data_IF_560442913898
#
_entry.id   IF_560442913898
#
_cell.length_a   1.000
_cell.length_b   1.000
_cell.length_c   1.000
_cell.angle_alpha   90.00
_cell.angle_beta   90.00
_cell.angle_gamma   90.00
#
_symmetry.space_group_name_H-M   'P 1'
#
loop_
_entity.id
_entity.type
_entity.pdbx_description
1 polymer ?
#
# COMPACT_ATOMS: atom_id res chain seq x y z
N UNK A 1 7.08 -7.64 13.32
CA UNK A 1 6.91 -9.14 13.88
C UNK A 1 6.27 -9.54 14.42
N UNK A 2 5.30 -10.69 14.45
CA UNK A 2 4.34 -11.34 14.67
C UNK A 2 2.81 -10.93 14.51
N UNK A 3 2.58 -10.23 13.80
CA UNK A 3 1.19 -9.96 13.07
C UNK A 3 1.35 -10.44 11.47
N UNK A 4 0.26 -11.03 11.20
CA UNK A 4 0.09 -11.77 9.44
C UNK A 4 -0.02 -10.30 8.73
N UNK A 5 0.04 -10.96 7.71
CA UNK A 5 -0.52 -9.81 6.64
C UNK A 5 -2.16 -10.03 6.12
N UNK A 6 -2.87 -11.11 6.53
CA UNK A 6 -4.09 -11.35 6.18
C UNK A 6 -4.68 -10.61 7.74
N UNK A 7 -3.75 -10.64 8.87
CA UNK A 7 -4.82 -10.00 10.54
C UNK A 7 -4.30 -8.67 9.96
N UNK A 8 -3.68 -7.82 9.54
CA UNK A 8 -3.85 -6.55 8.80
C UNK A 8 -4.23 -5.83 8.11
N UNK A 9 -4.79 -6.87 6.96
CA UNK A 9 -6.05 -6.50 5.70
C UNK A 9 -7.38 -6.72 6.70
N UNK A 10 -7.79 -8.02 7.91
CA UNK A 10 -8.87 -7.98 8.33
C UNK A 10 -8.90 -7.03 9.19
N UNK A 11 -8.27 -6.02 10.06
CA UNK A 11 -8.19 -4.58 10.81
C UNK A 11 -8.63 -3.53 9.99
N UNK A 12 -8.11 -3.37 8.73
CA UNK A 12 -8.65 -2.58 7.78
C UNK A 12 -9.69 -2.71 7.67
N UNK A 13 -10.50 -3.87 7.00
CA UNK A 13 -12.22 -4.25 6.77
C UNK A 13 -12.77 -3.80 7.70
N UNK A 14 -12.22 -4.48 8.88
CA UNK A 14 -12.91 -4.14 10.20
C UNK A 14 -13.32 -2.61 10.26
N UNK A 15 -11.88 -2.05 10.67
CA UNK A 15 -12.00 -0.42 11.21
C UNK A 15 -13.09 0.27 9.75
N UNK A 16 -13.19 0.43 8.60
CA UNK A 16 -13.54 0.83 7.51
C UNK A 16 -15.34 0.50 7.81
N UNK A 17 -15.90 -1.23 8.10
CA UNK A 17 -17.20 -1.34 8.47
C UNK A 17 -17.71 -0.28 9.97
N UNK A 18 -16.51 -0.57 10.96
CA UNK A 18 -17.00 0.17 12.19
C UNK A 18 -17.11 1.78 11.66
N UNK A 19 -16.58 2.21 10.52
CA UNK A 19 -16.61 3.53 10.70
C UNK A 19 -18.22 4.08 9.53
N UNK A 20 -18.78 2.95 9.39
CA UNK A 20 -19.63 2.43 8.03
C UNK A 20 -20.84 2.27 8.48
N UNK A 21 -21.35 2.31 10.59
CA UNK A 21 -22.12 1.13 10.53
C UNK A 21 -23.86 0.89 9.91
N UNK A 22 -24.07 2.00 8.83
CA UNK A 22 -25.08 1.86 8.36
C UNK A 22 -24.96 1.08 6.99
N UNK A 23 -23.33 0.41 6.83
CA UNK A 23 -23.69 -0.38 5.70
C UNK A 23 -23.53 -2.07 6.13
N UNK A 24 -24.83 -2.47 6.02
CA UNK A 24 -25.16 -3.76 6.33
C UNK A 24 -23.94 -4.74 5.68
N UNK A 25 -22.73 -5.32 6.87
CA UNK A 25 -21.96 -6.42 5.69
C UNK A 25 -22.40 -7.44 4.81
N UNK A 26 -23.55 -8.15 5.09
CA UNK A 26 -24.37 -8.88 4.09
C UNK A 26 -24.72 -8.32 2.91
N UNK A 27 -24.56 -6.48 2.97
CA UNK A 27 -24.74 -6.54 1.27
C UNK A 27 -23.53 -5.76 0.21
N UNK A 28 -22.63 -6.26 1.31
CA UNK A 28 -20.82 -6.05 -0.09
C UNK A 28 -21.04 -7.53 -0.97
N UNK A 29 -20.87 -6.57 -1.87
CA UNK A 29 -21.42 -7.65 -3.27
C UNK A 29 -19.87 -8.38 -3.81
N UNK A 30 -18.42 -7.84 -3.38
CA UNK A 30 -17.22 -8.32 -3.51
C UNK A 30 -16.35 -7.64 -2.45
N UNK A 31 -14.93 -8.43 -2.73
CA UNK A 31 -13.65 -7.80 -1.51
C UNK A 31 -12.31 -8.21 -2.75
N UNK A 32 -12.05 -7.22 -3.22
CA UNK A 32 -11.05 -7.03 -4.25
C UNK A 32 -9.83 -6.72 -3.40
N UNK A 33 -8.76 -7.46 -2.76
CA UNK A 33 -7.46 -6.98 -2.58
C UNK A 33 -6.34 -7.32 -3.05
N UNK A 34 -5.28 -6.44 -3.06
CA UNK A 34 -4.22 -6.56 -3.93
C UNK A 34 -3.25 -6.81 -2.39
N UNK A 35 -1.87 -7.94 -3.01
CA UNK A 35 -0.57 -7.89 -2.56
C UNK A 35 0.21 -8.28 -3.94
N UNK A 36 1.20 -7.19 -4.03
CA UNK A 36 2.62 -7.77 -4.54
C UNK A 36 3.31 -9.08 -4.55
N UNK A 37 3.54 -9.64 -3.09
CA UNK A 37 4.08 -10.58 -2.97
C UNK A 37 3.07 -11.91 -2.61
N UNK A 38 1.81 -12.36 -3.71
CA UNK A 38 1.31 -13.34 -2.86
C UNK A 38 1.55 -15.02 -2.93
N UNK A 39 2.64 -14.86 -1.54
CA UNK A 39 2.79 -15.90 -0.81
C UNK A 39 2.60 -16.19 0.36
N UNK A 40 2.39 -16.98 1.01
CA UNK A 40 2.10 -17.42 2.61
C UNK A 40 1.16 -16.92 3.01
N UNK A 41 1.25 -15.76 4.27
CA UNK A 41 -0.07 -15.09 4.37
C UNK A 41 -0.43 -14.16 4.02
N UNK A 42 -0.10 -13.88 2.81
CA UNK A 42 -0.75 -12.62 1.78
C UNK A 42 -0.63 -13.63 0.33
N UNK A 43 -0.66 -15.00 0.40
CA UNK A 43 -1.67 -15.85 -0.79
C UNK A 43 -2.68 -16.49 -0.34
N UNK A 44 -3.16 -17.37 -1.49
CA UNK A 44 -4.29 -18.14 -1.49
C UNK A 44 -5.42 -17.42 -1.36
N UNK A 45 -5.60 -16.63 -2.52
CA UNK A 45 -6.85 -15.43 -2.25
C UNK A 45 -7.20 -14.55 -1.22
N UNK A 46 -5.82 -13.61 -0.98
CA UNK A 46 -6.03 -12.86 -0.03
C UNK A 46 -7.24 -11.79 0.45
N UNK A 47 -7.79 -11.61 -0.78
CA UNK A 47 -8.93 -10.82 -1.23
C UNK A 47 -10.24 -11.90 -0.19
N UNK A 48 -10.63 -12.99 -0.77
CA UNK A 48 -11.45 -13.99 -0.11
C UNK A 48 -11.29 -14.38 1.41
N UNK A 49 -9.99 -14.70 1.67
CA UNK A 49 -9.75 -14.69 3.63
C UNK A 49 -10.00 -13.98 4.05
N UNK A 50 -9.33 -12.95 3.69
CA UNK A 50 -9.92 -11.52 4.58
C UNK A 50 -11.34 -11.33 4.55
N UNK A 51 -11.84 -11.14 3.55
CA UNK A 51 -13.60 -11.14 3.81
C UNK A 51 -14.02 -12.03 4.56
N UNK A 52 -13.81 -13.35 4.57
CA UNK A 52 -14.08 -14.43 5.85
C UNK A 52 -13.55 -14.04 7.07
N UNK A 53 -12.12 -13.62 7.26
CA UNK A 53 -11.82 -13.03 8.66
C UNK A 53 -12.46 -12.02 9.34
N UNK A 54 -12.89 -11.07 8.37
CA UNK A 54 -13.17 -9.82 8.50
C UNK A 54 -15.15 -9.95 9.56
N UNK A 55 -15.37 -11.23 9.44
CA UNK A 55 -16.61 -11.62 9.55
C UNK A 55 -17.89 -11.19 8.83
N UNK A 56 -17.36 -11.16 7.52
CA UNK A 56 -18.16 -11.23 6.30
C UNK A 56 -19.06 -12.64 5.95
N UNK A 57 -20.28 -12.17 5.68
CA UNK A 57 -21.14 -13.65 5.12
C UNK A 57 -20.23 -14.53 4.31
N UNK A 58 -20.28 -15.49 4.38
CA UNK A 58 -19.82 -16.74 3.31
C UNK A 58 -20.40 -16.66 2.23
N UNK A 59 -21.25 -15.97 1.71
CA UNK A 59 -21.85 -15.16 0.36
C UNK A 59 -21.08 -14.38 -0.35
N UNK A 60 -20.53 -13.69 0.63
CA UNK A 60 -20.06 -11.83 -0.16
C UNK A 60 -18.37 -12.80 -1.15
N UNK A 61 -18.23 -12.89 -2.02
CA UNK A 61 -16.96 -13.50 -2.85
C UNK A 61 -15.82 -12.45 -2.01
N UNK A 62 -14.77 -12.43 -3.06
CA UNK A 62 -13.93 -11.73 -2.64
C UNK A 62 -12.15 -12.40 -3.80
N UNK A 63 -11.42 -11.74 -4.06
CA UNK A 63 -10.73 -12.43 -4.94
C UNK A 63 -9.11 -11.39 -4.79
N UNK A 64 -8.46 -12.07 -5.25
CA UNK A 64 -7.15 -10.92 -5.27
C UNK A 64 -6.07 -10.77 -6.63
N UNK A 65 -5.68 -8.78 -6.49
CA UNK A 65 -4.72 -8.54 -7.63
C UNK A 65 -3.62 -8.55 -7.32
N UNK A 66 -2.83 -9.05 -8.26
CA UNK A 66 -1.56 -8.86 -8.31
C UNK A 66 -1.27 -7.76 -9.85
N UNK A 67 -0.91 -6.85 -9.18
CA UNK A 67 -0.05 -5.43 -10.33
C UNK A 67 1.31 -5.00 -9.36
N UNK A 68 1.59 -5.71 -8.62
CA UNK A 68 2.51 -4.92 -7.79
C UNK A 68 2.37 -3.84 -7.22
N UNK A 69 3.03 -2.47 -6.65
CA UNK A 69 3.01 -1.49 -6.22
C UNK A 69 1.33 -0.58 -6.48
N UNK A 70 1.01 -1.17 -7.58
CA UNK A 70 -0.24 -0.56 -8.17
C UNK A 70 -1.19 -1.16 -8.21
N UNK A 71 -1.48 -2.03 -7.26
CA UNK A 71 -2.60 -3.57 -7.33
C UNK A 71 -3.27 -2.67 -6.30
N UNK A 72 -3.63 -2.64 -5.36
CA UNK A 72 -4.53 -1.21 -4.48
C UNK A 72 -5.25 -0.51 -5.23
N UNK A 73 -4.85 0.15 -6.31
CA UNK A 73 -5.51 1.21 -6.92
C UNK A 73 -5.97 0.53 -8.03
N UNK A 74 -5.32 -0.89 -8.82
CA UNK A 74 -6.01 -1.65 -9.61
C UNK A 74 -7.33 -2.39 -9.24
N UNK A 75 -7.81 -2.59 -7.52
CA UNK A 75 -8.65 -2.73 -7.07
C UNK A 75 -9.84 -1.94 -7.27
N UNK A 76 -9.63 -0.79 -6.58
CA UNK A 76 -10.08 0.39 -6.89
C UNK A 76 -10.70 0.78 -7.95
N UNK A 77 -10.27 1.26 -9.20
CA UNK A 77 -10.07 0.98 -10.27
C UNK A 77 -11.13 -0.04 -11.14
N UNK A 78 -10.92 -1.59 -10.51
CA UNK A 78 -11.73 -3.00 -11.11
C UNK A 78 -13.09 -2.63 -10.39
N UNK A 79 -13.42 -2.47 -9.30
CA UNK A 79 -14.12 -2.46 -8.10
C UNK A 79 -15.44 -0.82 -9.11
N UNK A 80 -14.61 -0.14 -9.42
CA UNK A 80 -15.59 1.16 -9.53
C UNK A 80 -15.72 0.83 -11.17
N UNK A 81 -15.31 0.12 -11.93
CA UNK A 81 -15.84 -0.28 -13.38
C UNK A 81 -17.00 -0.73 -13.22
N UNK A 82 -17.02 -2.32 -12.12
CA UNK A 82 -17.77 -2.97 -11.91
C UNK A 82 -19.32 -2.46 -11.49
N UNK A 83 -19.17 -1.33 -10.61
CA UNK A 83 -20.06 -0.06 -10.12
C UNK A 83 -20.52 0.65 -11.45
N UNK A 84 -19.75 0.77 -12.23
CA UNK A 84 -20.51 1.59 -13.49
C UNK A 84 -20.99 1.07 -14.31
N UNK A 85 -21.02 -0.43 -14.11
CA UNK A 85 -21.55 -1.61 -15.20
C UNK A 85 -22.90 -1.99 -14.71
N UNK A 86 -23.24 -2.16 -13.70
CA UNK A 86 -24.21 -2.46 -12.75
C UNK A 86 -24.16 -3.64 -12.40
N UNK A 87 -22.80 -4.49 -12.49
CA UNK A 87 -22.33 -5.63 -11.58
C UNK A 87 -22.21 -5.60 -10.27
N UNK A 88 -21.71 -4.54 -9.16
CA UNK A 88 -22.39 -4.67 -8.24
C UNK A 88 -22.45 -2.81 -7.84
N UNK A 89 -23.03 -3.11 -6.32
CA UNK A 89 -23.36 -1.49 -5.68
C UNK A 89 -22.81 -1.04 -4.86
N UNK A 90 -22.11 -1.95 -3.94
CA UNK A 90 -21.44 -1.60 -3.25
C UNK A 90 -19.84 -2.80 -2.55
N UNK A 91 -19.14 -2.20 -2.58
CA UNK A 91 -18.26 -3.39 -2.57
C UNK A 91 -17.07 -2.85 -1.99
N UNK A 92 -15.70 -3.26 -1.41
CA UNK A 92 -14.84 -3.08 -0.98
C UNK A 92 -13.24 -3.50 -1.56
N UNK A 93 -12.54 -2.44 -1.63
CA UNK A 93 -11.28 -2.64 -2.57
C UNK A 93 -10.54 -1.79 -1.37
N UNK A 94 -8.70 -2.94 -1.66
CA UNK A 94 -7.46 -2.03 -1.05
C UNK A 94 -6.74 -3.18 -1.09
N UNK A 95 -5.60 -3.35 -0.75
CA UNK A 95 -4.30 -3.73 -0.45
C UNK A 95 -3.51 -4.26 1.00
N UNK A 96 -2.77 -4.73 0.54
CA UNK A 96 -2.09 -5.29 1.90
C UNK A 96 -0.49 -5.49 1.88
N UNK A 97 0.26 -5.48 2.31
CA UNK A 97 2.09 -5.67 1.94
C UNK A 97 2.51 -5.59 3.45
N UNK A 98 2.86 -7.03 3.55
CA UNK A 98 4.14 -6.74 5.33
C UNK A 98 5.51 -7.13 4.52
N UNK A 99 6.30 -6.63 4.23
CA UNK A 99 7.55 -6.58 4.02
C UNK A 99 8.75 -6.80 4.91
N UNK A 100 8.00 -7.16 6.04
CA UNK A 100 9.16 -7.58 7.13
C UNK A 100 8.63 -8.78 7.69
N UNK A 101 7.65 -9.35 7.09
CA UNK A 101 7.49 -10.89 6.80
C UNK A 101 7.89 -11.52 5.64
N UNK A 102 7.52 -10.77 4.50
CA UNK A 102 7.87 -11.37 2.86
C UNK A 102 9.06 -10.28 2.40
N UNK A 103 9.71 -10.34 2.45
CA UNK A 103 10.81 -9.54 1.74
C UNK A 103 10.66 -9.56 0.34
N UNK A 104 10.73 -8.17 -0.36
CA UNK A 104 11.21 -7.70 -1.28
C UNK A 104 11.80 -8.99 -2.55
N UNK A 105 10.76 -9.66 -3.58
CA UNK A 105 11.54 -10.20 -4.40
C UNK A 105 11.71 -12.03 -3.88
N UNK A 106 10.25 -11.93 -2.88
CA UNK A 106 10.22 -13.91 -2.41
C UNK A 106 9.66 -14.37 -3.10
N UNK A 107 9.79 -15.26 -3.28
CA UNK A 107 8.50 -16.30 -4.22
C UNK A 107 8.86 -15.40 -5.82
N UNK A 108 9.91 -14.84 -6.34
CA UNK A 108 10.30 -13.88 -7.49
C UNK A 108 10.62 -15.76 -8.17
N UNK A 109 10.16 -16.15 -9.65
CA UNK A 109 11.15 -16.62 -10.67
C UNK A 109 10.89 -15.97 -11.77
N UNK A 110 12.05 -14.62 -12.05
CA UNK A 110 11.54 -14.10 -13.50
C UNK A 110 12.48 -15.51 -14.70
N UNK A 111 11.36 -15.34 -15.77
CA UNK A 111 11.94 -16.02 -16.82
C UNK A 111 13.07 -15.60 -17.22
N UNK A 112 14.14 -16.75 -17.46
CA UNK A 112 15.70 -16.10 -17.80
C UNK A 112 15.50 -15.58 -19.47
N UNK A 113 14.81 -16.15 -19.93
CA UNK A 113 14.01 -15.20 -21.64
C UNK A 113 14.47 -13.71 -21.38
N UNK A 114 14.21 -13.44 -20.04
CA UNK A 114 14.00 -11.74 -20.30
C UNK A 114 15.61 -11.30 -20.28
N UNK A 115 16.43 -11.80 -20.12
CA UNK A 115 17.64 -11.49 -20.08
C UNK A 115 18.36 -12.44 -21.80
N UNK A 116 17.74 -13.58 -22.03
CA UNK A 116 18.91 -13.93 -22.57
C UNK A 116 18.66 -13.43 -24.37
N UNK A 117 17.12 -13.19 -24.21
CA UNK A 117 16.55 -12.45 -25.18
C UNK A 117 16.76 -10.96 -25.26
N UNK A 118 17.00 -10.12 -24.69
CA UNK A 118 17.27 -9.02 -24.41
C UNK A 118 16.37 -8.42 -24.28
N UNK A 119 14.88 -8.68 -23.77
CA UNK A 119 13.77 -8.05 -23.74
C UNK A 119 13.98 -7.31 -22.62
N UNK A 120 14.26 -7.23 -21.44
CA UNK A 120 14.83 -6.38 -20.60
C UNK A 120 16.78 -6.28 -20.19
N UNK A 121 17.41 -5.12 -19.35
CA UNK A 121 18.71 -5.33 -19.74
C UNK A 121 18.44 -5.87 -17.71
N UNK A 122 19.60 -6.57 -16.97
CA UNK A 122 19.98 -7.33 -16.14
C UNK A 122 19.21 -6.46 -14.89
N UNK A 123 19.42 -5.03 -14.82
CA UNK A 123 19.33 -4.01 -13.71
C UNK A 123 18.02 -3.52 -13.68
N UNK A 124 17.16 -3.98 -14.63
CA UNK A 124 15.72 -3.26 -14.74
C UNK A 124 14.56 -3.53 -14.19
N UNK A 125 14.94 -5.13 -13.48
CA UNK A 125 14.17 -5.29 -12.09
C UNK A 125 14.67 -4.46 -10.91
N UNK A 126 15.42 -3.72 -10.56
CA UNK A 126 15.67 -3.32 -9.44
C UNK A 126 15.27 -1.70 -9.58
N UNK A 127 13.92 -1.45 -8.72
CA UNK A 127 13.51 -0.22 -8.99
C UNK A 127 14.71 1.31 -8.81
N UNK A 128 15.80 1.03 -7.73
CA UNK A 128 16.43 2.04 -7.68
C UNK A 128 17.21 2.16 -8.99
N UNK A 129 17.96 1.39 -9.84
CA UNK A 129 18.54 1.34 -10.93
C UNK A 129 17.40 1.69 -11.91
N UNK A 130 16.33 1.71 -11.90
CA UNK A 130 15.36 2.27 -12.86
C UNK A 130 15.18 3.94 -12.63
N UNK A 131 15.11 4.26 -11.73
CA UNK A 131 15.02 5.85 -10.78
C UNK A 131 16.58 6.18 -11.82
N UNK A 132 17.63 5.39 -11.57
CA UNK A 132 18.84 6.41 -11.70
C UNK A 132 19.30 6.05 -13.14
N UNK A 133 18.27 5.57 -14.02
CA UNK A 133 18.07 5.80 -15.67
C UNK A 133 16.89 6.59 -16.14
N UNK A 134 16.27 6.65 -14.94
CA UNK A 134 15.09 8.27 -15.19
C UNK A 134 15.94 9.39 -15.06
N UNK A 135 16.59 9.75 -14.39
CA UNK A 135 17.68 10.69 -14.11
C UNK A 135 19.03 10.88 -15.47
N UNK A 136 19.34 9.82 -15.79
CA UNK A 136 20.14 10.03 -17.03
C UNK A 136 19.35 10.42 -18.17
N UNK A 137 18.11 9.45 -18.72
CA UNK A 137 16.93 10.25 -19.25
C UNK A 137 16.66 11.52 -19.18
N UNK A 138 16.54 12.33 -18.00
CA UNK A 138 16.10 13.78 -17.70
C UNK A 138 17.01 14.17 -16.68
N UNK A 139 17.88 14.98 -17.31
CA UNK A 139 19.20 15.43 -16.67
C UNK A 139 18.98 16.33 -15.22
N UNK A 140 17.96 17.46 -15.83
CA UNK A 140 16.82 18.41 -15.33
C UNK A 140 16.32 17.76 -13.60
N UNK A 141 16.57 16.51 -13.53
CA UNK A 141 16.04 16.01 -12.51
C UNK A 141 17.44 15.29 -11.44
N UNK A 142 18.05 16.57 -10.62
CA UNK A 142 19.03 16.13 -9.97
C UNK A 142 19.15 15.61 -8.79
N UNK A 143 19.84 15.42 -7.90
CA UNK A 143 20.00 14.50 -7.17
C UNK A 143 19.32 15.97 -5.76
N UNK A 144 19.55 16.53 -5.90
CA UNK A 144 19.34 17.79 -4.79
C UNK A 144 17.51 18.30 -5.12
N UNK A 145 17.29 17.90 -6.27
CA UNK A 145 15.86 18.55 -6.65
C UNK A 145 15.03 16.96 -6.05
N UNK A 146 15.60 15.97 -6.46
CA UNK A 146 15.24 14.65 -5.24
C UNK A 146 14.87 15.09 -3.85
N UNK A 147 15.78 15.08 -3.42
CA UNK A 147 16.31 15.56 -2.03
C UNK A 147 15.00 16.54 -1.76
N UNK A 148 14.94 17.83 -2.07
CA UNK A 148 14.49 19.18 -1.83
C UNK A 148 12.83 18.52 -2.06
N UNK A 149 11.90 17.79 -2.75
CA UNK A 149 11.20 17.08 -2.81
C UNK A 149 10.62 15.87 -1.82
N UNK A 150 11.45 15.25 -1.59
CA UNK A 150 11.61 14.31 -0.43
C UNK A 150 11.88 14.92 0.86
N UNK A 151 12.33 15.92 1.52
CA UNK A 151 12.47 16.64 2.59
C UNK A 151 11.15 17.51 2.59
N UNK A 152 10.85 18.33 1.30
CA UNK A 152 8.96 18.78 1.56
C UNK A 152 7.94 17.49 1.85
N UNK A 153 8.18 16.39 1.02
CA UNK A 153 6.99 15.17 1.47
C UNK A 153 7.16 15.16 3.10
N UNK A 154 8.67 14.92 3.86
CA UNK A 154 8.50 14.93 5.35
C UNK A 154 7.59 15.91 6.36
N UNK A 155 8.11 17.20 5.16
CA UNK A 155 7.38 18.31 6.44
C UNK A 155 6.27 18.43 6.29
N UNK A 156 5.49 18.18 5.26
CA UNK A 156 4.11 17.59 4.27
C UNK A 156 3.56 16.65 5.64
N UNK A 157 3.82 15.91 5.93
CA UNK A 157 3.53 14.61 6.62
C UNK A 157 3.57 15.33 8.11
N UNK A 158 4.85 15.22 8.09
CA UNK A 158 4.43 16.32 10.06
C UNK A 158 3.73 17.21 10.01
N UNK A 159 3.39 18.43 9.45
CA UNK A 159 2.31 19.00 9.88
C UNK A 159 0.60 18.30 9.70
N UNK A 160 0.42 17.03 8.15
CA UNK A 160 -0.56 16.49 8.17
C UNK A 160 -1.12 16.06 9.74
N UNK A 161 -0.08 15.04 10.71
CA UNK A 161 -0.14 14.75 11.79
C UNK A 161 -0.57 15.92 12.76
N UNK A 162 0.39 17.14 12.64
CA UNK A 162 -0.42 18.27 13.79
C UNK A 162 -1.70 18.52 13.28
N UNK A 163 -1.93 18.67 12.28
CA UNK A 163 -3.79 19.13 11.73
C UNK A 163 -4.84 18.03 11.83
N UNK A 164 -3.92 16.65 12.57
CA UNK A 164 -5.16 15.49 12.73
C UNK A 164 -5.69 14.87 11.28
N UNK A 165 -5.07 15.27 10.40
CA UNK A 165 -5.81 14.32 8.98
C UNK A 165 -4.86 13.05 8.85
N UNK A 166 -4.23 12.48 9.37
CA UNK A 166 -3.44 11.23 9.20
C UNK A 166 -4.20 10.35 10.28
N UNK A 167 -4.29 10.48 11.29
CA UNK A 167 -5.28 9.85 12.34
C UNK A 167 -6.29 9.23 11.90
N UNK A 168 -7.00 10.47 11.65
CA UNK A 168 -9.05 10.12 11.07
C UNK A 168 -8.73 9.21 10.25
N UNK A 169 -7.83 8.75 9.58
CA UNK A 169 -7.81 7.45 8.30
C UNK A 169 -7.29 5.91 8.81
N UNK A 170 -6.17 6.16 10.20
CA UNK A 170 -5.52 5.57 10.81
C UNK A 170 -6.28 4.38 11.26
N UNK A 171 -6.26 3.18 11.69
CA UNK A 171 -7.01 2.02 12.33
C UNK A 171 -6.01 1.49 13.44
N UNK A 172 -5.82 2.30 14.50
CA UNK A 172 -4.62 1.57 15.53
C UNK A 172 -4.90 0.31 15.81
N UNK A 173 -4.07 -0.65 15.91
CA UNK A 173 -3.89 -1.85 15.44
C UNK A 173 -2.51 -2.33 16.16
N UNK A 174 -2.79 -3.61 17.16
CA UNK A 174 -1.55 -4.19 17.94
C UNK A 174 -0.68 -4.79 17.34
N UNK A 175 0.77 -4.18 17.97
CA UNK A 175 2.00 -4.09 17.27
C UNK A 175 2.95 -4.48 18.08
N UNK A 176 4.01 -5.28 17.88
CA UNK A 176 5.02 -5.74 18.52
C UNK A 176 6.31 -4.85 18.70
N UNK A 177 6.52 -4.01 19.45
CA UNK A 177 7.61 -3.17 19.84
C UNK A 177 8.70 -4.17 20.22
N UNK A 178 10.25 -3.66 20.03
CA UNK A 178 11.17 -4.01 20.78
C UNK A 178 11.28 -4.11 21.61
N UNK A 179 10.52 -2.82 22.30
CA UNK A 179 11.23 -2.30 23.81
C UNK A 179 9.77 -2.40 24.88
N UNK A 180 9.12 -2.08 24.19
CA UNK A 180 7.63 -2.25 25.23
C UNK A 180 6.68 -3.37 24.76
N UNK A 181 7.21 -4.22 23.80
CA UNK A 181 6.73 -5.38 23.69
C UNK A 181 5.43 -5.38 23.11
N UNK A 182 3.98 -6.30 23.33
CA UNK A 182 2.58 -5.73 23.04
C UNK A 182 2.47 -4.07 23.13
N UNK A 183 1.94 -3.21 22.32
CA UNK A 183 1.03 -2.13 22.18
C UNK A 183 0.22 -2.02 21.37
N UNK A 184 -0.31 -0.52 20.81
CA UNK A 184 -1.42 -0.33 19.66
C UNK A 184 -0.37 0.43 19.20
N UNK A 185 -0.26 0.81 17.90
CA UNK A 185 0.09 1.45 17.28
C UNK A 185 -0.63 2.35 16.52
N UNK A 186 -0.40 4.11 16.89
CA UNK A 186 -1.51 4.59 16.42
C UNK A 186 -0.84 6.05 15.50
N UNK A 187 0.34 5.38 15.12
CA UNK A 187 1.30 6.36 14.01
C UNK A 187 2.43 5.75 13.74
N UNK A 188 2.25 5.87 11.81
CA UNK A 188 3.14 5.45 11.33
C UNK A 188 5.00 5.72 11.89
N UNK A 189 5.80 4.83 11.78
CA UNK A 189 6.80 4.89 12.59
C UNK A 189 7.99 5.53 11.00
N UNK A 190 7.62 5.60 9.84
CA UNK A 190 8.64 6.36 8.96
C UNK A 190 8.87 7.76 8.62
N UNK A 191 7.53 8.38 8.93
CA UNK A 191 7.82 9.74 8.91
C UNK A 191 8.99 10.63 10.01
N UNK A 192 9.89 11.19 9.26
CA UNK A 192 11.12 11.92 9.31
C UNK A 192 10.92 13.58 9.29
N UNK A 193 10.31 14.24 10.15
CA UNK A 193 9.96 15.32 10.72
C UNK A 193 11.47 16.39 10.71
N UNK A 194 12.29 16.06 11.11
CA UNK A 194 13.47 16.43 11.23
C UNK A 194 14.54 16.68 9.88
N UNK A 195 13.97 15.71 8.55
CA UNK A 195 14.72 15.76 7.55
C UNK A 195 15.33 17.03 7.01
N UNK A 196 16.75 17.04 7.07
CA UNK A 196 17.59 18.63 6.16
C UNK A 196 18.14 17.79 4.98
N UNK A 197 18.17 19.00 3.84
CA UNK A 197 18.83 18.84 2.81
C UNK A 197 20.43 18.72 3.20
N UNK A 198 21.15 19.43 4.24
CA UNK A 198 22.10 18.59 4.08
C UNK A 198 22.30 17.26 4.84
N UNK A 199 21.39 16.98 5.39
CA UNK A 199 21.36 15.20 6.25
C UNK A 199 21.57 14.37 4.53
N UNK A 200 20.27 14.84 3.96
CA UNK A 200 19.67 13.80 2.76
C UNK A 200 21.28 14.11 1.49
N UNK A 201 21.95 15.31 1.63
CA UNK A 201 22.73 14.89 0.33
C UNK A 201 24.12 14.27 0.79
N UNK A 202 24.31 14.36 2.32
CA UNK A 202 25.32 13.65 2.38
C UNK A 202 24.94 10.99 2.56
N UNK A 203 23.82 11.25 2.48
CA UNK A 203 23.65 9.92 2.10
C UNK A 203 24.04 9.23 0.69
N UNK A 204 24.39 7.77 0.97
CA UNK A 204 25.34 7.07 -0.20
C UNK A 204 24.05 6.66 -1.24
N UNK A 205 24.70 6.63 -2.56
CA UNK A 205 23.53 6.33 -3.38
C UNK A 205 24.18 4.57 -3.86
N UNK A 206 23.69 3.99 -2.89
CA UNK A 206 23.32 2.43 -3.23
C UNK A 206 23.49 1.99 -4.62
N UNK A 207 22.44 2.03 -5.41
CA UNK A 207 22.19 1.43 -6.71
C UNK A 207 23.45 1.75 -7.81
N UNK A 208 24.09 3.05 -8.02
CA UNK A 208 25.34 3.09 -8.21
C UNK A 208 26.29 4.05 -7.77
N UNK A 209 27.88 3.97 -8.19
CA UNK A 209 28.59 5.33 -7.94
C UNK A 209 28.14 6.54 -7.96
N UNK A 210 28.04 7.47 -7.41
CA UNK A 210 27.86 8.88 -7.47
C UNK A 210 26.60 9.31 -8.32
N UNK A 211 25.77 8.10 -8.19
CA UNK A 211 24.13 8.06 -7.99
C UNK A 211 23.48 9.27 -7.67
N UNK A 212 21.82 9.17 -8.44
CA UNK A 212 21.14 10.38 -7.64
C UNK A 212 19.98 9.55 -6.30
N UNK A 213 19.51 8.54 -6.78
CA UNK A 213 19.06 7.54 -6.04
C UNK A 213 19.49 7.36 -4.17
N UNK A 214 18.85 7.80 -3.60
CA UNK A 214 19.78 7.31 -2.06
C UNK A 214 18.07 6.77 -0.99
N UNK A 215 18.41 6.28 0.22
CA UNK A 215 17.38 6.31 1.08
C UNK A 215 16.36 7.13 1.74
N UNK A 216 17.08 8.20 1.32
CA UNK A 216 16.40 9.53 1.99
C UNK A 216 15.30 10.33 0.64
N UNK A 217 15.52 9.66 -0.78
CA UNK A 217 14.82 10.44 -1.66
C UNK A 217 14.16 9.14 -2.53
N UNK A 218 13.55 8.54 -1.52
CA UNK A 218 13.12 6.74 -1.88
C UNK A 218 12.28 6.33 -0.76
N UNK A 219 10.68 5.57 -1.45
CA UNK A 219 10.30 4.94 -0.60
C UNK A 219 11.13 4.22 0.55
N UNK A 220 10.26 4.33 1.95
CA UNK A 220 10.71 2.69 2.87
C UNK A 220 10.13 1.31 2.21
N UNK A 221 10.86 0.03 2.85
CA UNK A 221 10.13 -1.00 2.90
C UNK A 221 9.13 -1.35 3.97
N UNK A 222 7.50 -1.27 3.97
CA UNK A 222 6.93 -1.10 5.31
C UNK A 222 6.03 -1.90 5.13
N UNK A 223 5.55 -1.99 6.45
CA UNK A 223 3.61 -3.04 6.36
C UNK A 223 2.88 -2.10 6.52
N UNK A 224 1.90 -2.62 5.70
CA UNK A 224 0.46 -1.52 5.93
C UNK A 224 -0.67 -2.43 5.36
N UNK A 225 -1.82 -2.34 5.34
CA UNK A 225 -3.04 -2.28 4.75
C UNK A 225 -4.31 -1.45 4.42
N UNK A 226 -4.93 -1.02 3.33
CA UNK A 226 -5.74 -0.31 3.52
C UNK A 226 -7.34 -0.85 2.77
N UNK A 227 -8.16 -0.45 3.20
CA UNK A 227 -9.72 -0.35 2.45
C UNK A 227 -10.34 0.53 2.47
N UNK A 228 -10.92 0.66 1.32
CA UNK A 228 -11.85 1.76 0.95
C UNK A 228 -13.24 1.07 0.51
N UNK A 229 -14.43 1.43 0.93
CA UNK A 229 -15.96 1.28 0.34
C UNK A 229 -15.93 2.17 -0.92
N UNK A 230 -16.56 1.00 -1.75
CA UNK A 230 -16.83 1.62 -2.76
C UNK A 230 -18.34 1.73 -3.28
N UNK A 231 -19.03 2.66 -3.49
CA UNK A 231 -20.59 2.04 -3.67
C UNK A 231 -21.09 3.03 -4.91
N UNK A 232 -22.32 2.91 -5.73
CA UNK A 232 -23.03 3.71 -6.69
C UNK A 232 -23.57 4.89 -6.00
N UNK A 233 -23.73 6.32 -6.55
CA UNK A 233 -24.17 7.76 -5.45
C UNK A 233 -25.59 7.03 -5.47
N UNK A 234 -26.27 6.48 -6.37
CA UNK A 234 -27.42 6.06 -5.62
C UNK A 234 -27.48 5.36 -3.91
N UNK A 235 -26.92 3.97 -4.39
CA UNK A 235 -26.88 3.28 -3.25
C UNK A 235 -25.88 3.79 -1.67
N UNK A 236 -24.83 4.47 -1.71
CA UNK A 236 -24.58 5.74 -1.13
C UNK A 236 -25.24 6.77 -0.40
N UNK A 237 -26.02 7.66 -1.57
CA UNK A 237 -27.25 8.28 -0.30
C UNK A 237 -28.22 7.55 0.17
N UNK A 238 -28.88 6.47 -0.95
CA UNK A 238 -29.82 5.47 -0.02
C UNK A 238 -29.46 4.93 1.13
N UNK A 239 -27.77 4.54 1.72
CA UNK A 239 -27.75 4.69 2.86
C UNK A 239 -26.98 5.93 3.56
N UNK A 240 -27.14 7.56 3.30
CA UNK A 240 -26.88 7.91 3.78
C UNK A 240 -25.41 8.50 4.43
N UNK A 241 -24.32 7.36 3.24
CA UNK A 241 -22.71 7.57 3.25
C UNK A 241 -22.51 9.58 2.86
N UNK A 242 -21.49 9.15 3.30
CA UNK A 242 -20.27 10.26 3.02
C UNK A 242 -19.64 10.25 1.59
N UNK A 243 -20.16 11.16 0.62
CA UNK A 243 -19.17 10.62 -0.78
C UNK A 243 -17.94 11.53 -0.41
N UNK A 244 -16.68 11.23 -0.61
CA UNK A 244 -15.65 11.86 -0.71
C UNK A 244 -14.77 11.93 -2.03
#
# INVERSE_FOLDING_TARGET
AGTRADDLMVRAIRGLLERNPKVDPASIEDVAIAAATQTGDQGMNIGRSAALLSGLPNTVPGYSIDRWCAGALTAVTTIAGAISMGANEIAIAGGVEHMGNHPMGEGMDPNPRYLAERIVEQDALAMGSTAERLHDRFPQLTKERADRYAMNSQLKTAQAYVDGKIQRDLIPTAARSAELGWTVATVDEAPRPQTTMEGLAGLKTPFRPAGRVTPGNSSGLNDGATAALLASEEKALELGLTIK
#
